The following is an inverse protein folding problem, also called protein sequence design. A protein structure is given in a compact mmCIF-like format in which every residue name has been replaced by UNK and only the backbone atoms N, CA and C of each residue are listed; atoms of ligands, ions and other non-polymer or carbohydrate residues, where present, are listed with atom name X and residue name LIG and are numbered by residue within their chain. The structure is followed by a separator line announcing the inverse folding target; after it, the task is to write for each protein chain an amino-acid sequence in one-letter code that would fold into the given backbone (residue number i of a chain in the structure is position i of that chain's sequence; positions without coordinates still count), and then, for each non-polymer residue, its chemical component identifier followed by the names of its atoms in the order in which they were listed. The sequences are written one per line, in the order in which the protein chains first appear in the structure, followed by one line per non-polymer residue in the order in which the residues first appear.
data_IF_073935912077
#
_entry.id   IF_073935912077
#
_cell.length_a   1.000
_cell.length_b   1.000
_cell.length_c   1.000
_cell.angle_alpha   90.00
_cell.angle_beta   90.00
_cell.angle_gamma   90.00
#
_symmetry.space_group_name_H-M   'P 1'
#
loop_
_entity.id
_entity.type
_entity.pdbx_description
1 polymer ?
#
# COMPACT_ATOMS: atom_id res chain seq x y z
N UNK A 1 -9.79 -43.79 -2.51
CA UNK A 1 -9.10 -43.15 -3.75
C UNK A 1 -8.95 -42.03 -3.53
N UNK A 2 -7.75 -41.72 -4.43
CA UNK A 2 -6.06 -41.05 -4.26
C UNK A 2 -6.95 -39.40 -4.25
N UNK A 3 -6.03 -38.50 -3.19
CA UNK A 3 -6.18 -37.18 -3.52
C UNK A 3 -5.28 -37.23 -4.88
N UNK A 4 -5.91 -35.69 -5.45
CA UNK A 4 -5.07 -34.83 -6.22
C UNK A 4 -5.24 -34.00 -5.16
N UNK A 5 -3.61 -33.58 -5.05
CA UNK A 5 -3.08 -32.29 -4.25
C UNK A 5 -2.96 -31.74 -6.00
N UNK A 6 -3.32 -30.28 -5.67
CA UNK A 6 -3.28 -29.55 -6.96
C UNK A 6 -1.68 -28.91 -6.86
N UNK A 7 -0.76 -29.11 -7.73
CA UNK A 7 0.27 -29.06 -7.74
C UNK A 7 0.79 -27.22 -7.13
N UNK A 8 1.55 -27.11 -6.87
CA UNK A 8 1.65 -25.50 -7.14
C UNK A 8 2.26 -24.89 -8.37
N UNK A 9 2.51 -25.65 -9.46
CA UNK A 9 3.16 -25.25 -10.88
C UNK A 9 2.01 -25.09 -11.70
N UNK A 10 0.43 -25.16 -11.06
CA UNK A 10 -0.66 -25.03 -12.11
C UNK A 10 -1.08 -23.78 -11.67
N UNK A 11 -0.49 -22.65 -11.39
CA UNK A 11 -0.44 -21.43 -11.22
C UNK A 11 0.78 -20.47 -12.11
N UNK A 12 0.16 -20.87 -13.35
CA UNK A 12 1.20 -19.44 -14.53
C UNK A 12 1.11 -17.95 -13.75
N UNK A 13 2.13 -17.71 -12.82
CA UNK A 13 2.35 -16.75 -12.57
C UNK A 13 3.56 -16.71 -13.57
N UNK A 14 3.45 -15.52 -14.30
CA UNK A 14 4.83 -15.11 -15.05
C UNK A 14 5.41 -14.52 -14.11
N UNK A 15 6.45 -15.21 -13.29
CA UNK A 15 7.35 -13.95 -12.78
C UNK A 15 8.36 -13.89 -14.12
N UNK A 16 7.63 -12.20 -14.19
CA UNK A 16 8.58 -11.19 -14.95
C UNK A 16 10.01 -11.18 -14.42
N UNK A 17 10.61 -12.15 -15.23
CA UNK A 17 12.56 -12.15 -13.70
C UNK A 17 12.88 -11.20 -13.94
N UNK A 18 12.88 -10.29 -12.78
CA UNK A 18 13.48 -9.18 -12.54
C UNK A 18 14.96 -8.74 -12.69
N UNK A 19 15.02 -8.78 -14.08
CA UNK A 19 16.67 -8.59 -14.85
C UNK A 19 17.91 -8.43 -14.06
N UNK A 20 18.46 -9.12 -13.80
CA UNK A 20 19.59 -8.75 -12.77
C UNK A 20 20.64 -8.19 -13.40
N UNK A 21 20.25 -8.81 -14.80
CA UNK A 21 21.70 -8.36 -15.94
C UNK A 21 21.48 -7.03 -16.24
N UNK A 22 21.07 -6.36 -15.52
CA UNK A 22 20.45 -5.03 -15.77
C UNK A 22 21.19 -3.57 -14.55
N UNK A 23 21.69 -4.97 -14.01
CA UNK A 23 22.58 -4.41 -12.66
C UNK A 23 24.18 -4.21 -13.14
N UNK A 24 25.03 -5.66 -13.98
CA UNK A 24 26.26 -5.59 -13.86
C UNK A 24 26.11 -4.82 -15.10
N UNK A 25 25.63 -4.87 -16.29
CA UNK A 25 25.91 -4.74 -17.56
C UNK A 25 26.34 -3.19 -17.62
N UNK A 26 25.98 -2.13 -16.64
CA UNK A 26 26.19 -0.83 -17.03
C UNK A 26 27.47 -0.82 -15.59
N UNK A 27 28.44 -1.26 -16.21
CA UNK A 27 29.89 -1.39 -15.22
C UNK A 27 30.40 0.26 -15.19
N UNK A 28 30.24 0.37 -13.63
CA UNK A 28 30.74 2.17 -13.29
C UNK A 28 31.83 2.50 -13.46
N UNK A 29 31.88 3.32 -14.12
CA UNK A 29 33.21 3.89 -14.41
C UNK A 29 33.87 4.99 -13.78
N UNK A 30 33.23 5.06 -12.68
CA UNK A 30 33.75 5.82 -11.52
C UNK A 30 35.22 4.97 -10.82
N UNK A 31 33.85 3.72 -10.55
CA UNK A 31 34.57 2.17 -10.31
C UNK A 31 36.02 1.91 -11.20
N UNK A 32 35.73 1.69 -12.48
CA UNK A 32 36.72 1.43 -13.82
C UNK A 32 37.97 2.64 -13.77
N UNK A 33 37.99 3.53 -13.81
CA UNK A 33 38.95 4.98 -13.52
C UNK A 33 39.48 4.84 -12.16
N UNK A 34 39.03 3.99 -10.62
CA UNK A 34 39.55 3.97 -9.74
C UNK A 34 39.51 5.47 -8.85
N UNK A 35 39.17 4.89 -7.41
CA UNK A 35 38.82 6.17 -6.64
C UNK A 35 40.18 6.96 -6.18
N UNK A 36 41.14 7.32 -7.74
CA UNK A 36 42.21 8.35 -7.39
C UNK A 36 41.39 9.38 -6.97
N UNK A 37 41.55 9.90 -4.82
CA UNK A 37 41.26 10.72 -4.40
C UNK A 37 42.48 12.09 -5.21
N UNK A 38 42.21 12.97 -5.47
CA UNK A 38 43.10 13.77 -5.76
C UNK A 38 43.82 14.81 -4.59
N UNK A 39 45.22 14.52 -4.86
CA UNK A 39 45.58 15.22 -3.94
C UNK A 39 46.25 16.58 -4.16
N UNK A 40 45.42 17.59 -3.49
CA UNK A 40 46.29 19.05 -3.49
C UNK A 40 47.36 19.01 -3.24
N UNK A 41 48.31 19.51 -3.69
CA UNK A 41 49.77 19.78 -3.56
C UNK A 41 49.91 20.40 -2.65
N UNK A 42 51.23 20.28 -1.75
CA UNK A 42 51.01 21.07 -0.32
C UNK A 42 52.15 21.74 -0.48
N UNK A 43 51.73 22.81 -0.77
CA UNK A 43 52.21 24.44 -1.32
C UNK A 43 53.35 24.67 -2.26
N UNK A 44 53.60 25.90 -2.86
CA UNK A 44 54.26 26.11 -3.53
C UNK A 44 56.20 25.58 -3.58
N UNK A 45 56.11 24.88 -3.58
CA UNK A 45 58.06 24.53 -3.61
C UNK A 45 58.78 26.18 -3.92
N UNK A 46 58.67 26.96 -4.85
CA UNK A 46 59.28 28.31 -4.69
C UNK A 46 58.42 29.28 -3.52
N UNK A 47 59.16 29.80 -2.71
CA UNK A 47 59.33 30.92 -2.22
C UNK A 47 59.56 32.03 -2.43
N UNK A 48 57.89 32.43 -3.24
CA UNK A 48 58.65 34.35 -3.76
C UNK A 48 58.75 34.83 -3.07
N UNK A 49 60.27 35.67 -3.30
CA UNK A 49 60.68 36.86 -2.64
C UNK A 49 59.84 37.73 -2.36
N UNK A 50 59.78 38.59 -1.20
CA UNK A 50 58.47 39.67 -0.62
C UNK A 50 58.72 40.91 -1.91
N UNK A 51 58.22 41.34 -2.05
CA UNK A 51 57.79 42.64 -2.97
C UNK A 51 58.79 44.13 -2.35
N UNK A 52 59.83 44.15 -3.03
CA UNK A 52 61.40 45.30 -2.42
C UNK A 52 62.16 44.36 -2.34
N UNK A 53 62.46 42.90 -2.00
CA UNK A 53 63.64 42.49 -1.92
C UNK A 53 64.73 42.45 -3.05
N UNK A 54 65.81 42.42 -2.95
CA UNK A 54 66.51 42.24 -3.60
C UNK A 54 67.04 40.98 -4.48
N UNK A 55 67.08 41.20 -5.69
CA UNK A 55 66.97 40.24 -6.26
C UNK A 55 68.15 39.71 -6.73
N UNK A 56 68.70 38.43 -5.87
CA UNK A 56 70.75 38.16 -5.50
C UNK A 56 70.87 37.41 -7.31
N UNK A 57 70.27 37.03 -8.14
CA UNK A 57 70.26 36.40 -9.17
C UNK A 57 69.18 36.74 -10.39
N UNK A 58 69.31 37.42 -11.61
CA UNK A 58 68.37 37.48 -12.42
C UNK A 58 68.02 35.32 -12.95
N UNK A 59 69.07 34.80 -13.18
CA UNK A 59 69.35 33.08 -13.67
C UNK A 59 68.10 32.07 -12.35
N UNK A 60 68.51 32.90 -11.12
CA UNK A 60 67.59 32.10 -10.24
C UNK A 60 66.25 32.28 -10.06
N UNK A 61 65.88 33.76 -10.35
CA UNK A 61 64.62 34.24 -10.63
C UNK A 61 63.95 33.64 -11.80
N UNK A 62 64.54 33.38 -12.90
CA UNK A 62 64.02 32.59 -14.28
C UNK A 62 63.52 30.93 -14.18
N UNK A 63 64.72 30.53 -13.22
CA UNK A 63 64.10 29.18 -13.04
C UNK A 63 63.11 28.78 -11.96
N UNK A 64 62.73 29.72 -10.93
CA UNK A 64 61.72 29.89 -10.09
C UNK A 64 60.70 30.30 -10.84
N UNK A 65 60.17 30.71 -11.71
CA UNK A 65 59.07 31.19 -13.11
C UNK A 65 58.87 30.07 -13.26
N UNK A 66 60.11 29.14 -14.40
CA UNK A 66 59.33 28.14 -14.90
C UNK A 66 59.04 26.86 -14.13
N UNK A 67 59.37 27.11 -12.99
CA UNK A 67 59.19 26.17 -11.72
C UNK A 67 57.74 26.73 -11.65
N UNK A 68 57.70 27.72 -11.04
CA UNK A 68 55.60 27.53 -11.07
C UNK A 68 54.83 27.49 -12.29
N UNK A 69 55.43 27.89 -13.09
CA UNK A 69 54.83 27.64 -14.43
C UNK A 69 54.50 26.32 -14.55
N UNK A 70 55.40 25.28 -14.37
CA UNK A 70 55.16 24.02 -13.91
C UNK A 70 53.80 23.65 -13.05
N UNK A 71 53.75 24.17 -11.97
CA UNK A 71 53.13 23.55 -11.16
C UNK A 71 51.88 24.48 -11.51
N UNK A 72 51.73 25.71 -11.84
CA UNK A 72 50.52 26.06 -12.20
C UNK A 72 50.04 25.44 -13.82
N UNK A 73 50.96 24.58 -14.49
CA UNK A 73 50.05 23.88 -15.25
C UNK A 73 49.70 22.52 -14.69
N UNK A 74 50.45 21.67 -14.22
CA UNK A 74 49.86 20.83 -13.53
C UNK A 74 48.85 21.17 -12.77
N UNK A 75 48.43 21.78 -11.99
CA UNK A 75 47.47 22.64 -11.33
C UNK A 75 46.24 22.81 -11.98
N UNK A 76 46.29 22.94 -13.02
CA UNK A 76 45.07 23.05 -14.27
C UNK A 76 44.56 21.89 -14.91
N UNK A 77 45.50 21.17 -14.77
CA UNK A 77 45.10 19.30 -15.75
C UNK A 77 44.36 18.76 -14.35
N UNK A 78 44.77 19.12 -13.15
CA UNK A 78 44.46 18.43 -12.31
C UNK A 78 42.81 19.14 -11.83
N UNK A 79 42.91 20.18 -12.38
CA UNK A 79 41.56 20.71 -11.93
C UNK A 79 40.47 20.63 -12.75
N UNK A 80 41.15 20.16 -13.83
CA UNK A 80 40.26 19.57 -15.19
C UNK A 80 39.57 18.33 -15.38
N UNK A 81 40.57 17.39 -14.87
CA UNK A 81 40.34 15.68 -14.41
C UNK A 81 39.32 16.20 -13.26
N UNK A 82 39.28 16.97 -12.01
CA UNK A 82 38.27 16.86 -11.37
C UNK A 82 36.98 17.29 -11.68
N UNK A 83 37.19 18.50 -12.42
CA UNK A 83 35.67 19.16 -13.23
C UNK A 83 35.17 17.89 -14.02
N UNK A 84 35.81 17.23 -14.65
CA UNK A 84 35.20 16.11 -15.59
C UNK A 84 34.70 15.64 -14.85
N UNK A 85 35.48 14.92 -13.63
CA UNK A 85 35.27 13.47 -12.61
C UNK A 85 33.90 13.93 -11.91
N UNK A 86 33.74 15.54 -11.42
CA UNK A 86 32.65 15.71 -10.64
C UNK A 86 31.11 15.77 -11.99
N UNK A 87 31.14 16.16 -12.79
CA UNK A 87 30.37 16.21 -13.77
C UNK A 87 29.84 14.92 -14.23
N UNK A 88 30.74 14.02 -14.50
CA UNK A 88 30.72 12.15 -14.46
C UNK A 88 29.32 12.15 -13.21
N UNK A 89 30.07 12.18 -12.33
CA UNK A 89 28.89 12.25 -10.44
C UNK A 89 27.95 12.69 -11.06
N UNK A 90 27.73 14.33 -11.49
CA UNK A 90 26.64 14.63 -11.58
C UNK A 90 25.42 14.04 -12.50
N UNK A 91 26.09 13.59 -13.57
CA UNK A 91 25.16 12.94 -14.94
C UNK A 91 25.01 11.69 -14.62
N UNK A 92 25.74 10.76 -13.83
CA UNK A 92 25.23 8.96 -12.72
C UNK A 92 23.99 9.35 -12.17
N UNK A 93 24.41 10.75 -11.37
CA UNK A 93 23.39 10.46 -10.11
C UNK A 93 21.96 11.05 -10.73
N UNK A 94 22.37 11.84 -11.78
CA UNK A 94 20.79 12.10 -12.62
C UNK A 94 20.05 10.59 -12.89
N UNK A 95 20.74 9.89 -13.86
CA UNK A 95 20.32 8.65 -14.01
C UNK A 95 19.94 7.74 -13.22
N UNK A 96 20.84 7.80 -12.04
CA UNK A 96 20.13 7.14 -11.09
C UNK A 96 18.93 7.67 -10.69
N UNK A 97 18.98 9.00 -9.91
CA UNK A 97 17.64 9.54 -9.91
C UNK A 97 16.18 9.23 -10.63
N UNK A 98 16.39 9.21 -12.15
CA UNK A 98 15.21 8.94 -13.08
C UNK A 98 15.00 7.05 -13.27
N UNK A 99 15.91 6.34 -12.70
CA UNK A 99 15.75 5.07 -12.43
C UNK A 99 14.75 5.01 -11.39
N UNK A 100 15.63 5.59 -10.75
CA UNK A 100 14.84 5.67 -9.30
C UNK A 100 12.93 5.82 -9.32
N UNK A 101 12.46 7.36 -10.19
CA UNK A 101 11.34 7.68 -10.17
C UNK A 101 10.50 6.51 -11.28
N UNK A 102 11.18 6.00 -12.09
CA UNK A 102 10.28 4.83 -13.22
C UNK A 102 10.08 4.56 -12.05
N UNK A 103 11.06 3.38 -11.21
CA UNK A 103 10.74 2.25 -10.25
C UNK A 103 9.36 2.59 -9.45
N UNK A 104 9.58 3.83 -8.51
CA UNK A 104 8.40 4.51 -7.78
C UNK A 104 7.11 4.37 -8.76
N UNK A 105 7.17 4.61 -9.75
CA UNK A 105 6.25 4.98 -10.66
C UNK A 105 5.49 3.58 -11.20
N UNK A 106 6.33 2.42 -11.45
CA UNK A 106 5.56 1.20 -11.77
C UNK A 106 5.40 0.59 -10.70
N UNK A 107 5.69 0.60 -9.35
CA UNK A 107 5.39 0.24 -8.16
C UNK A 107 4.19 1.10 -7.67
N UNK A 108 4.01 2.53 -8.03
CA UNK A 108 2.63 3.13 -7.82
C UNK A 108 1.44 2.55 -8.75
N UNK A 109 1.78 1.94 -9.55
CA UNK A 109 0.53 2.07 -10.96
C UNK A 109 0.44 0.21 -10.70
N UNK A 110 1.20 -0.57 -10.26
CA UNK A 110 1.08 -2.14 -9.85
C UNK A 110 0.05 -1.85 -8.51
N UNK A 111 0.25 -0.88 -7.52
CA UNK A 111 -0.59 -1.13 -5.88
C UNK A 111 -1.58 -0.43 -6.23
N UNK A 112 -2.12 0.39 -7.85
CA UNK A 112 -3.47 0.87 -8.16
C UNK A 112 -4.37 -0.21 -8.50
N UNK A 113 -3.89 -1.30 -9.63
CA UNK A 113 -3.84 -2.11 -10.09
C UNK A 113 -4.15 -3.04 -9.41
N UNK A 114 -3.62 -3.54 -8.12
CA UNK A 114 -4.13 -4.62 -6.98
C UNK A 114 -5.25 -3.97 -6.37
N UNK A 115 -5.15 -2.50 -5.92
CA UNK A 115 -6.93 -1.96 -4.82
C UNK A 115 -8.04 -2.31 -6.24
N UNK A 116 -7.85 -1.99 -6.97
CA UNK A 116 -8.95 -2.23 -8.30
C UNK A 116 -9.46 -3.57 -8.46
N UNK A 117 -8.62 -4.74 -8.65
CA UNK A 117 -8.61 -5.59 -8.90
C UNK A 117 -9.38 -6.29 -7.00
N UNK A 118 -8.54 -6.30 -6.20
CA UNK A 118 -9.28 -6.21 -4.62
C UNK A 118 -10.74 -5.75 -4.39
N UNK A 119 -10.80 -4.05 -4.86
CA UNK A 119 -12.16 -3.81 -4.81
C UNK A 119 -13.42 -4.65 -5.61
N UNK A 120 -12.91 -5.28 -7.09
CA UNK A 120 -13.91 -5.48 -7.23
C UNK A 120 -13.39 -7.00 -6.93
N UNK A 121 -13.37 -7.97 -6.31
CA UNK A 121 -12.93 -9.05 -5.45
C UNK A 121 -13.85 -9.31 -4.14
N UNK A 122 -13.81 -8.18 -3.87
CA UNK A 122 -14.92 -7.92 -2.48
C UNK A 122 -16.34 -7.08 -2.81
N UNK A 123 -16.49 -6.54 -3.90
CA UNK A 123 -17.88 -6.44 -4.49
C UNK A 123 -18.82 -8.27 -4.88
N UNK A 124 -17.31 -8.41 -5.82
CA UNK A 124 -17.84 -10.16 -6.03
C UNK A 124 -18.47 -10.80 -5.21
N UNK A 125 -17.80 -10.94 -4.33
CA UNK A 125 -17.97 -11.49 -2.75
C UNK A 125 -19.04 -10.97 -2.32
N UNK A 126 -19.82 -9.94 -2.14
CA UNK A 126 -21.16 -9.29 -1.38
C UNK A 126 -22.26 -10.08 -2.42
N UNK A 127 -22.10 -9.60 -3.65
CA UNK A 127 -22.86 -10.28 -4.97
C UNK A 127 -23.46 -11.73 -4.34
N UNK A 128 -22.42 -12.71 -4.29
CA UNK A 128 -22.55 -13.84 -3.49
C UNK A 128 -22.89 -14.52 -2.06
N UNK A 129 -22.62 -13.47 -1.54
CA UNK A 129 -23.14 -13.56 -0.03
C UNK A 129 -24.87 -12.84 0.01
N UNK A 130 -25.10 -12.56 -1.18
CA UNK A 130 -26.86 -12.16 -1.49
C UNK A 130 -27.27 -13.01 -2.08
N UNK A 131 -26.51 -13.65 -3.01
CA UNK A 131 -26.94 -14.74 -3.46
C UNK A 131 -27.06 -16.07 -2.55
N UNK A 132 -26.46 -16.37 -1.82
CA UNK A 132 -26.54 -17.35 -0.70
C UNK A 132 -27.35 -17.09 -0.21
N UNK A 133 -28.18 -15.89 0.68
CA UNK A 133 -28.82 -14.97 1.45
C UNK A 133 -30.60 -15.85 0.26
N UNK A 134 -30.60 -15.13 -0.75
CA UNK A 134 -31.38 -15.94 -1.26
C UNK A 134 -31.92 -17.29 -1.53
N UNK A 135 -30.45 -17.80 -1.59
CA UNK A 135 -30.70 -19.33 -1.92
C UNK A 135 -31.35 -19.78 -0.38
N UNK A 136 -30.48 -19.61 1.16
CA UNK A 136 -31.27 -19.93 2.05
C UNK A 136 -32.23 -19.65 2.48
N UNK A 137 -33.31 -18.44 1.97
CA UNK A 137 -34.57 -18.14 2.33
C UNK A 137 -35.39 -19.37 1.19
N UNK A 138 -35.27 -19.54 -0.13
CA UNK A 138 -35.69 -20.73 -0.84
C UNK A 138 -35.72 -22.14 -0.58
N UNK A 139 -34.50 -22.45 0.21
CA UNK A 139 -34.34 -23.67 1.32
C UNK A 139 -35.75 -23.63 2.43
N UNK A 140 -35.61 -22.44 3.11
CA UNK A 140 -36.31 -22.32 4.41
C UNK A 140 -38.05 -22.21 3.59
N UNK A 141 -38.43 -22.00 2.44
CA UNK A 141 -39.86 -22.04 2.27
C UNK A 141 -40.00 -23.59 1.60
N UNK A 142 -38.89 -24.05 0.98
CA UNK A 142 -38.82 -25.50 0.67
C UNK A 142 -39.64 -26.14 1.77
N UNK A 143 -38.86 -26.36 2.98
CA UNK A 143 -38.67 -26.58 3.95
C UNK A 143 -40.04 -26.48 4.68
N UNK A 144 -40.46 -25.40 4.82
CA UNK A 144 -41.78 -24.98 5.55
C UNK A 144 -42.84 -25.51 4.39
N UNK A 145 -43.16 -25.06 3.04
CA UNK A 145 -43.30 -26.23 2.31
C UNK A 145 -43.89 -28.06 2.71
N UNK A 146 -42.44 -28.53 2.91
CA UNK A 146 -42.18 -29.95 3.26
C UNK A 146 -43.18 -30.32 4.50
N UNK A 147 -43.10 -29.43 5.13
CA UNK A 147 -43.43 -29.66 6.80
C UNK A 147 -45.23 -29.12 6.57
N UNK A 148 -45.48 -28.27 5.88
CA UNK A 148 -47.06 -28.35 5.50
C UNK A 148 -47.26 -29.70 5.07
N UNK A 149 -47.06 -29.92 3.87
CA UNK A 149 -46.88 -31.14 3.69
C UNK A 149 -47.30 -32.32 4.65
N UNK A 150 -46.11 -32.51 5.39
CA UNK A 150 -46.16 -33.88 6.43
C UNK A 150 -48.05 -33.52 7.58
N UNK A 151 -47.67 -32.22 7.49
CA UNK A 151 -48.97 -31.85 8.28
C UNK A 151 -49.97 -31.97 8.12
N UNK A 152 -50.60 -31.77 6.56
CA UNK A 152 -51.67 -32.17 5.58
C UNK A 152 -52.07 -33.63 5.69
N UNK A 153 -50.77 -34.33 5.80
CA UNK A 153 -50.97 -35.73 5.14
C UNK A 153 -51.04 -36.42 6.82
N UNK A 154 -50.51 -36.29 7.97
CA UNK A 154 -50.81 -36.34 9.25
C UNK A 154 -52.30 -35.98 9.29
N UNK A 155 -53.17 -34.71 8.90
CA UNK A 155 -54.10 -34.64 9.17
C UNK A 155 -55.05 -35.56 8.28
N UNK A 156 -54.91 -35.72 7.31
CA UNK A 156 -55.08 -36.63 6.31
C UNK A 156 -55.52 -37.99 6.86
N UNK A 157 -54.40 -38.44 7.38
CA UNK A 157 -54.83 -40.11 8.53
C UNK A 157 -55.30 -39.46 9.44
N UNK A 158 -55.29 -38.62 9.82
CA UNK A 158 -56.33 -38.31 11.37
C UNK A 158 -57.67 -37.82 10.66
N UNK A 159 -58.20 -37.13 9.75
CA UNK A 159 -59.59 -37.59 9.23
C UNK A 159 -59.70 -38.78 9.05
N UNK A 160 -58.86 -39.30 8.30
CA UNK A 160 -59.19 -41.26 7.49
C UNK A 160 -59.66 -41.68 8.97
N UNK A 161 -59.03 -42.15 10.30
CA UNK A 161 -59.25 -42.49 11.18
C UNK A 161 -60.59 -42.07 11.83
N UNK A 162 -60.61 -40.59 12.26
CA UNK A 162 -61.56 -39.61 12.68
C UNK A 162 -63.18 -39.96 11.79
N UNK A 163 -63.14 -40.62 10.27
CA UNK A 163 -63.85 -40.84 9.41
C UNK A 163 -64.23 -42.48 9.45
N UNK A 164 -63.16 -43.09 9.82
CA UNK A 164 -63.62 -44.59 10.42
C UNK A 164 -64.27 -44.94 11.53
N UNK A 165 -64.16 -43.88 12.68
CA UNK A 165 -64.77 -43.61 13.59
C UNK A 165 -66.53 -42.88 13.85
N UNK A 166 -66.13 -41.76 12.92
CA UNK A 166 -67.62 -41.24 12.65
C UNK A 166 -68.66 -42.44 11.53
N UNK A 167 -67.66 -43.41 10.82
CA UNK A 167 -68.76 -43.77 10.22
C UNK A 167 -69.19 -45.30 11.45
N UNK A 168 -68.73 -45.50 12.26
CA UNK A 168 -69.01 -46.66 13.58
C UNK A 168 -70.43 -45.87 14.41
N UNK A 169 -69.88 -44.39 14.18
CA UNK A 169 -71.04 -43.71 15.06
C UNK A 169 -72.19 -43.26 14.47
N UNK A 170 -71.94 -43.09 13.06
CA UNK A 170 -72.75 -42.92 12.52
C UNK A 170 -73.93 -43.58 11.90
N UNK A 171 -73.24 -45.41 12.29
CA UNK A 171 -73.92 -46.42 11.86
C UNK A 171 -74.69 -46.41 13.60
N UNK A 172 -74.34 -46.28 14.50
CA UNK A 172 -74.69 -45.78 15.44
C UNK A 172 -75.28 -44.56 16.41
N UNK A 173 -75.72 -43.49 14.94
CA UNK A 173 -76.27 -42.77 14.98
C UNK A 173 -77.36 -42.66 13.84
N UNK A 174 -77.51 -43.17 12.65
CA UNK A 174 -78.06 -44.23 11.92
C UNK A 174 -79.12 -45.34 12.65
N UNK A 175 -78.61 -45.40 13.85
CA UNK A 175 -78.68 -46.14 15.19
C UNK A 175 -80.06 -45.70 16.06
N UNK A 176 -80.14 -44.07 15.92
CA UNK A 176 -80.62 -43.46 16.96
C UNK A 176 -81.20 -42.09 17.12
N UNK A 177 -80.45 -41.26 15.60
CA UNK A 177 -81.16 -40.17 15.27
C UNK A 177 -81.91 -40.55 13.69
N UNK A 178 -82.00 -42.09 13.72
CA UNK A 178 -83.63 -42.62 13.32
C UNK A 178 -84.72 -42.77 14.36
N UNK A 179 -84.52 -42.55 15.81
CA UNK A 179 -85.21 -42.30 17.18
C UNK A 179 -84.78 -40.62 17.35
N UNK A 180 -84.04 -39.69 16.49
CA UNK A 180 -84.15 -38.44 17.22
C UNK A 180 -84.27 -37.60 15.53
N UNK A 181 -83.81 -37.88 14.38
CA UNK A 181 -84.20 -36.74 13.12
C UNK A 181 -85.33 -36.09 13.18
N UNK A 182 -86.98 -36.31 14.31
CA UNK A 182 -87.40 -35.37 15.13
C UNK A 182 -86.73 -34.25 15.42
N UNK A 183 -85.52 -32.91 14.85
CA UNK A 183 -84.33 -31.76 15.44
C UNK A 183 -84.03 -30.20 14.23
N UNK A 184 -82.56 -29.73 14.70
CA UNK A 184 -82.01 -28.55 14.10
C UNK A 184 -80.14 -27.44 13.54
N UNK A 185 -79.99 -25.97 13.91
CA UNK A 185 -78.53 -25.05 13.09
C UNK A 185 -77.62 -23.41 13.82
N UNK A 186 -76.88 -22.80 12.61
CA UNK A 186 -76.10 -21.43 12.98
C UNK A 186 -75.22 -20.43 12.31
N UNK A 187 -73.96 -19.35 12.28
CA UNK A 187 -73.12 -17.66 11.53
C UNK A 187 -71.43 -16.98 11.63
N UNK A 188 -71.38 -15.93 10.96
CA UNK A 188 -69.45 -15.42 10.90
C UNK A 188 -69.20 -13.71 10.93
N UNK A 189 -67.73 -12.55 10.77
CA UNK A 189 -67.17 -10.62 10.72
C UNK A 189 -65.98 -9.98 10.28
N UNK A 190 -65.24 -8.94 10.29
CA UNK A 190 -64.02 -7.74 9.47
C UNK A 190 -63.05 -6.24 9.50
N UNK A 191 -61.95 -5.42 8.92
CA UNK A 191 -60.59 -4.59 9.44
C UNK A 191 -60.16 -3.24 7.99
N UNK A 192 -58.47 -2.37 8.96
CA UNK A 192 -58.34 -0.76 8.31
C UNK A 192 -56.37 -0.04 8.13
N UNK A 193 -55.77 1.06 7.26
CA UNK A 193 -54.85 2.07 7.42
C UNK A 193 -54.35 3.92 7.55
N UNK A 194 -53.08 5.42 6.84
CA UNK A 194 -51.37 5.81 6.59
C UNK A 194 -50.91 6.78 6.39
N UNK A 195 -49.58 7.59 6.32
CA UNK A 195 -48.86 9.31 6.78
C UNK A 195 -47.48 10.19 5.50
N UNK A 196 -46.90 11.58 5.66
CA UNK A 196 -45.98 12.34 4.67
C UNK A 196 -44.24 13.07 5.70
N UNK A 197 -43.53 14.25 5.28
CA UNK A 197 -42.91 16.11 4.40
C UNK A 197 -41.27 16.95 4.32
N UNK A 198 -40.69 17.80 3.51
CA UNK A 198 -39.16 18.89 3.63
C UNK A 198 -38.74 20.62 3.39
N UNK A 199 -38.09 21.59 3.05
CA UNK A 199 -36.34 22.41 2.95
C UNK A 199 -35.89 24.09 2.81
N UNK A 200 -34.64 24.87 2.32
CA UNK A 200 -33.22 25.76 2.08
C UNK A 200 -32.68 27.33 2.07
N UNK A 201 -31.09 28.01 1.59
CA UNK A 201 -30.49 29.32 1.59
C UNK A 201 -29.28 29.72 0.81
N UNK A 202 -27.89 30.75 0.59
CA UNK A 202 -27.18 31.94 0.67
C UNK A 202 -26.34 33.18 -0.34
N UNK A 203 -24.70 34.50 0.31
CA UNK A 203 -24.52 35.65 -0.53
C UNK A 203 -22.64 36.24 -0.42
N UNK A 204 -21.81 37.48 -1.05
CA UNK A 204 -20.54 38.06 -0.80
C UNK A 204 -19.72 39.84 -1.28
N UNK A 205 -18.71 41.00 -1.86
CA UNK A 205 -17.51 41.44 -1.64
C UNK A 205 -16.98 43.37 -1.75
N UNK A 206 -15.91 44.40 -2.43
CA UNK A 206 -14.62 44.39 -2.59
C UNK A 206 -13.22 46.01 -3.35
N UNK A 207 -11.71 46.97 -2.88
CA UNK A 207 -11.39 48.41 -3.29
C UNK A 207 -9.58 48.82 -3.93
N UNK A 208 -9.39 50.23 -4.00
CA UNK A 208 -7.68 50.81 -4.37
C UNK A 208 -6.65 52.31 -4.29
N UNK A 209 -5.50 52.77 -4.51
CA UNK A 209 -4.46 54.20 -4.90
C UNK A 209 -3.46 54.72 -5.67
N UNK A 210 -2.41 55.78 -6.61
CA UNK A 210 -1.12 56.92 -5.73
C UNK A 210 -0.16 58.05 -6.84
N UNK A 211 0.95 59.29 -6.54
CA UNK A 211 2.24 60.18 -6.09
C UNK A 211 3.36 60.89 -7.13
N UNK A 212 4.45 62.26 -6.69
CA UNK A 212 5.80 62.64 -7.78
C UNK A 212 6.81 64.43 -7.60
N UNK A 213 7.86 64.85 -7.86
CA UNK A 213 8.87 65.90 -8.58
C UNK A 213 10.58 66.25 -8.86
N UNK A 214 11.10 67.69 -8.46
CA UNK A 214 12.30 68.82 -9.51
C UNK A 214 13.60 69.99 -9.06
N UNK A 215 14.37 71.07 -9.50
CA UNK A 215 16.02 71.89 -9.74
C UNK A 215 17.24 72.79 -10.67
N UNK A 216 18.51 73.60 -10.13
CA UNK A 216 19.00 75.41 -11.47
C UNK A 216 20.64 75.79 -10.52
N UNK A 217 21.75 76.95 -10.94
CA UNK A 217 22.20 77.84 -11.68
C UNK A 217 24.24 78.53 -11.54
N UNK A 218 24.88 79.71 -12.33
CA UNK A 218 26.39 80.56 -12.49
C UNK A 218 27.09 81.89 -12.67
N UNK A 219 28.36 82.60 -12.84
CA UNK A 219 29.45 83.91 -13.48
C UNK A 219 30.79 84.79 -13.55
N UNK A 220 31.67 85.94 -14.37
CA UNK A 220 33.59 86.04 -14.34
C UNK A 220 34.06 88.03 -15.39
N UNK A 221 35.75 88.44 -14.87
CA UNK A 221 36.63 88.86 -15.49
C UNK A 221 37.40 90.52 -15.14
N UNK A 222 39.09 91.08 -15.57
CA UNK A 222 39.87 92.54 -16.06
C UNK A 222 41.41 93.14 -16.17
N UNK A 223 42.03 94.41 -16.98
CA UNK A 223 43.54 94.81 -17.12
C UNK A 223 44.84 96.18 -16.76
N UNK A 224 46.11 96.78 -17.69
CA UNK A 224 46.65 98.19 -17.19
C UNK A 224 48.36 98.84 -18.86
N UNK A 225 49.26 99.60 -17.98
CA UNK A 225 49.84 100.98 -18.61
C UNK A 225 51.81 101.34 -19.05
N UNK A 226 52.63 102.44 -18.56
CA UNK A 226 53.67 103.70 -20.07
C UNK A 226 55.46 104.04 -19.45
N UNK A 227 55.95 105.86 -19.96
CA UNK A 227 57.64 106.03 -20.30
C UNK A 227 59.07 106.77 -20.25
N UNK A 228 59.44 108.31 -20.74
CA UNK A 228 61.32 108.43 -21.24
C UNK A 228 62.55 108.62 -20.38
N UNK A 229 62.50 109.21 -18.68
CA UNK A 229 63.14 109.05 -17.74
C UNK A 229 64.65 108.06 -17.38
N UNK A 230 64.31 107.19 -18.30
CA UNK A 230 64.99 105.81 -17.25
C UNK A 230 66.23 105.39 -18.77
N UNK A 231 66.77 106.08 -19.59
CA UNK A 231 68.17 105.38 -20.24
C UNK A 231 69.83 105.75 -19.69
N UNK A 232 69.75 106.40 -18.65
CA UNK A 232 71.20 107.17 -18.40
C UNK A 232 71.36 105.82 -17.23
N UNK A 233 70.31 105.19 -16.84
CA UNK A 233 70.52 104.45 -15.65
C UNK A 233 70.95 103.41 -15.94
N UNK A 234 71.15 102.68 -17.25
CA UNK A 234 71.30 101.13 -18.47
C UNK A 234 72.69 101.16 -17.40
N UNK A 235 73.66 101.83 -17.80
CA UNK A 235 75.18 100.88 -17.90
C UNK A 235 75.53 100.01 -16.66
N UNK A 236 75.42 100.21 -15.14
CA UNK A 236 75.44 99.13 -14.15
C UNK A 236 74.38 98.42 -13.98
N UNK A 237 72.84 98.41 -14.75
CA UNK A 237 71.55 98.04 -14.58
C UNK A 237 71.96 97.30 -15.73
N UNK A 238 72.73 97.21 -16.75
CA UNK A 238 72.99 96.26 -17.78
C UNK A 238 73.91 95.26 -16.83
N UNK A 239 74.94 95.22 -16.42
CA UNK A 239 75.53 94.67 -15.63
C UNK A 239 75.33 93.26 -14.98
N UNK A 240 74.42 94.18 -13.99
CA UNK A 240 73.52 93.22 -13.20
C UNK A 240 72.52 92.79 -14.00
N UNK A 241 71.96 93.05 -14.35
CA UNK A 241 70.96 92.28 -15.45
C UNK A 241 71.56 91.35 -16.17
N UNK A 242 72.95 91.46 -16.86
CA UNK A 242 73.71 89.86 -17.46
C UNK A 242 73.74 88.87 -16.07
N UNK A 243 74.24 89.70 -14.86
CA UNK A 243 73.96 88.89 -13.71
C UNK A 243 72.87 88.12 -13.73
N UNK A 244 71.65 89.08 -13.20
CA UNK A 244 70.51 88.54 -13.01
C UNK A 244 69.77 87.57 -14.14
N UNK A 245 70.32 87.77 -15.83
CA UNK A 245 70.31 86.87 -16.53
C UNK A 245 71.03 85.46 -16.70
N UNK A 246 71.97 84.77 -15.93
CA UNK A 246 72.80 84.04 -15.82
C UNK A 246 72.20 83.48 -14.64
N UNK A 247 72.03 84.42 -13.45
CA UNK A 247 70.94 83.64 -12.22
C UNK A 247 69.77 82.95 -12.32
N UNK A 248 68.97 83.48 -13.29
CA UNK A 248 67.46 83.33 -13.82
C UNK A 248 68.17 81.99 -15.14
N UNK A 249 69.00 81.73 -16.25
CA UNK A 249 69.29 80.83 -16.74
C UNK A 249 69.80 79.61 -15.91
N UNK A 250 70.25 79.47 -14.84
CA UNK A 250 70.82 78.78 -14.00
C UNK A 250 69.65 78.09 -13.23
N UNK A 251 68.54 79.33 -12.43
CA UNK A 251 67.83 79.03 -11.77
C UNK A 251 66.36 77.97 -13.02
N UNK A 252 66.43 78.26 -14.29
CA UNK A 252 65.93 77.89 -15.01
C UNK A 252 65.85 76.43 -14.95
N UNK A 253 67.58 76.58 -15.10
CA UNK A 253 68.19 74.74 -15.84
C UNK A 253 67.65 74.00 -14.23
N UNK A 254 67.55 74.46 -13.39
CA UNK A 254 67.44 73.85 -11.86
C UNK A 254 65.76 73.66 -11.44
N UNK A 255 65.30 74.44 -12.43
CA UNK A 255 63.48 74.06 -11.83
C UNK A 255 63.15 72.94 -13.37
N UNK A 256 63.85 73.21 -14.20
CA UNK A 256 64.03 71.98 -15.29
C UNK A 256 64.45 71.13 -15.03
N UNK A 257 65.37 70.60 -14.34
CA UNK A 257 65.81 69.31 -13.96
C UNK A 257 64.94 68.92 -12.63
N UNK A 258 63.96 69.86 -12.02
CA UNK A 258 63.63 69.58 -10.83
C UNK A 258 62.04 69.04 -11.37
N UNK A 259 61.69 69.74 -12.07
CA UNK A 259 60.55 69.29 -13.44
C UNK A 259 60.89 68.29 -13.92
N UNK A 260 62.34 67.87 -14.47
CA UNK A 260 61.99 66.52 -15.18
C UNK A 260 62.52 65.15 -14.11
N UNK A 261 62.71 65.20 -13.01
CA UNK A 261 62.29 64.37 -12.16
C UNK A 261 61.32 64.40 -11.09
N UNK A 262 60.24 65.29 -11.49
CA UNK A 262 59.04 65.17 -10.81
C UNK A 262 58.44 64.35 -11.77
N UNK A 263 58.24 64.27 -13.29
CA UNK A 263 57.52 63.68 -14.13
C UNK A 263 57.51 61.72 -13.73
N UNK A 264 58.64 61.24 -13.83
CA UNK A 264 58.28 60.07 -13.36
C UNK A 264 58.18 59.38 -12.27
N UNK A 265 58.29 60.58 -11.06
CA UNK A 265 57.92 60.30 -9.79
C UNK A 265 55.79 60.37 -10.14
N UNK A 266 55.72 61.53 -10.75
CA UNK A 266 54.21 61.17 -10.98
C UNK A 266 53.96 60.02 -11.85
N UNK A 267 54.49 60.03 -12.55
CA UNK A 267 54.01 58.42 -13.26
C UNK A 267 54.23 57.21 -12.16
N UNK A 268 55.17 57.39 -11.70
CA UNK A 268 54.66 56.37 -10.26
C UNK A 268 53.80 56.22 -9.29
N UNK A 269 53.29 57.52 -8.95
CA UNK A 269 52.19 57.54 -8.21
C UNK A 269 51.20 57.29 -8.63
N UNK A 270 50.74 57.69 -10.02
CA UNK A 270 49.79 57.20 -10.77
C UNK A 270 49.29 55.85 -11.16
N UNK A 271 50.59 55.01 -11.45
CA UNK A 271 50.84 53.03 -11.64
C UNK A 271 50.73 53.02 -10.17
N UNK A 272 51.09 53.38 -9.25
CA UNK A 272 50.53 53.16 -7.63
C UNK A 272 49.27 53.39 -7.28
N UNK A 273 48.76 54.11 -7.62
CA UNK A 273 47.12 54.57 -7.26
C UNK A 273 46.42 53.50 -8.53
N UNK A 274 46.55 53.29 -9.87
CA UNK A 274 45.93 52.34 -11.01
C UNK A 274 46.00 50.74 -9.84
N UNK A 275 47.62 50.44 -9.49
CA UNK A 275 47.20 48.78 -9.07
C UNK A 275 46.53 48.87 -7.57
N UNK A 276 46.23 49.98 -6.51
CA UNK A 276 45.76 49.99 -5.28
C UNK A 276 43.73 50.01 -5.85
N UNK A 277 43.70 50.95 -7.03
CA UNK A 277 42.50 50.93 -7.19
C UNK A 277 41.92 49.13 -7.66
N UNK A 278 42.89 48.66 -8.57
CA UNK A 278 42.49 47.60 -9.25
C UNK A 278 42.77 46.39 -8.02
N UNK A 279 43.25 46.23 -7.18
CA UNK A 279 43.53 45.20 -5.88
C UNK A 279 42.01 45.49 -5.17
N UNK A 280 41.60 47.03 -4.95
CA UNK A 280 40.32 46.93 -3.92
C UNK A 280 39.17 46.80 -4.93
N UNK A 281 39.16 46.74 -6.28
CA UNK A 281 38.44 46.45 -7.19
C UNK A 281 38.18 44.40 -6.72
N UNK A 282 39.05 44.25 -7.28
CA UNK A 282 39.15 42.49 -7.30
C UNK A 282 39.01 42.29 -5.53
N UNK A 283 39.07 43.16 -4.59
CA UNK A 283 38.85 42.47 -3.35
C UNK A 283 37.48 42.39 -3.05
N UNK A 284 36.66 43.72 -3.54
CA UNK A 284 34.98 43.53 -3.89
C UNK A 284 34.39 42.69 -4.81
N UNK A 285 35.17 42.41 -5.95
CA UNK A 285 34.66 40.63 -6.48
C UNK A 285 34.82 39.76 -5.82
N UNK A 286 36.01 39.68 -5.27
CA UNK A 286 36.06 38.19 -4.33
C UNK A 286 35.26 38.75 -3.13
N UNK A 287 34.66 39.16 -2.44
CA UNK A 287 34.16 39.32 -1.47
C UNK A 287 32.19 39.34 -1.96
N UNK A 288 32.37 39.66 -3.33
CA UNK A 288 31.16 39.53 -3.81
C UNK A 288 31.15 38.27 -4.26
N UNK A 289 32.23 37.52 -4.75
CA UNK A 289 31.81 35.60 -5.48
C UNK A 289 32.16 34.89 -3.73
N UNK A 290 32.23 35.49 -2.76
CA UNK A 290 32.31 34.78 -1.58
C UNK A 290 30.63 34.79 -0.86
N UNK A 291 29.99 35.98 -1.16
CA UNK A 291 28.73 35.94 -0.87
C UNK A 291 27.75 35.39 -1.39
N UNK A 292 27.82 34.91 -2.38
CA UNK A 292 26.87 34.60 -3.49
C UNK A 292 27.78 32.83 -3.11
N UNK A 293 28.70 32.54 -2.97
CA UNK A 293 29.09 30.89 -2.44
C UNK A 293 28.16 30.82 -0.87
N UNK A 294 28.07 31.58 -0.31
CA UNK A 294 27.04 31.69 0.66
C UNK A 294 26.23 31.63 0.95
N UNK A 295 25.48 31.78 -0.33
CA UNK A 295 24.13 31.81 -0.33
C UNK A 295 23.79 30.67 -1.03
N UNK A 296 24.51 29.98 -1.78
CA UNK A 296 24.12 29.00 -2.68
C UNK A 296 24.74 27.87 -1.70
N UNK A 297 25.21 27.79 -0.66
CA UNK A 297 26.01 26.81 0.53
C UNK A 297 24.86 27.06 1.09
N UNK A 298 24.04 27.67 1.58
CA UNK A 298 22.87 28.02 2.37
C UNK A 298 22.05 27.11 1.87
N UNK A 299 21.31 27.26 0.71
CA UNK A 299 20.54 26.86 -0.24
C UNK A 299 20.38 25.70 -0.64
N UNK A 300 21.96 24.82 -0.78
CA UNK A 300 22.50 23.56 -0.31
C UNK A 300 22.20 22.77 0.62
N UNK A 301 22.56 23.48 1.60
CA UNK A 301 22.08 22.96 3.13
C UNK A 301 20.88 22.72 3.36
N UNK A 302 19.83 24.15 2.59
CA UNK A 302 18.16 23.97 2.98
C UNK A 302 17.54 22.51 2.45
N UNK A 303 18.15 22.67 1.03
CA UNK A 303 17.69 21.57 -0.20
C UNK A 303 18.10 19.67 0.79
N UNK A 304 19.14 19.96 1.31
CA UNK A 304 19.88 18.52 2.34
C UNK A 304 18.91 18.12 3.00
N UNK A 305 18.29 19.25 3.92
CA UNK A 305 18.31 18.81 5.08
C UNK A 305 16.48 18.73 4.63
N UNK A 306 15.71 19.27 3.67
CA UNK A 306 14.53 18.90 2.90
C UNK A 306 14.23 17.28 2.92
N UNK A 307 15.63 16.50 1.77
CA UNK A 307 15.72 15.45 1.61
C UNK A 307 15.78 14.47 2.39
N UNK A 308 16.45 15.16 3.38
CA UNK A 308 16.75 13.96 4.78
C UNK A 308 15.56 13.94 5.24
N UNK A 309 14.62 14.83 5.51
CA UNK A 309 13.54 14.48 6.10
C UNK A 309 12.26 14.31 4.94
N UNK A 310 12.77 14.00 4.05
CA UNK A 310 11.53 13.40 3.16
C UNK A 310 12.03 12.16 3.51
N UNK A 311 12.84 11.24 3.07
CA UNK A 311 13.73 10.13 3.36
C UNK A 311 13.20 9.27 4.60
N UNK A 312 13.35 10.33 5.63
CA UNK A 312 12.74 10.32 6.91
C UNK A 312 11.24 9.47 7.03
N UNK A 313 10.94 10.32 6.19
CA UNK A 313 8.73 9.93 6.59
C UNK A 313 8.74 8.77 5.41
N UNK A 314 9.19 8.55 4.21
CA UNK A 314 9.49 7.47 3.47
C UNK A 314 9.93 6.34 4.06
N UNK A 315 10.92 6.03 5.06
CA UNK A 315 11.38 5.13 5.66
C UNK A 315 10.39 5.04 7.10
N UNK A 316 9.67 5.93 7.91
CA UNK A 316 8.31 5.83 8.72
C UNK A 316 7.45 5.53 8.11
N UNK A 317 6.78 5.59 6.95
CA UNK A 317 6.22 4.98 5.85
C UNK A 317 6.15 3.56 5.93
N UNK A 318 7.18 2.91 5.61
CA UNK A 318 7.61 2.04 5.13
C UNK A 318 7.24 0.96 6.55
N UNK A 319 8.18 1.45 7.60
CA UNK A 319 7.86 0.66 8.65
C UNK A 319 6.33 0.63 9.06
N UNK A 320 5.79 1.69 9.09
CA UNK A 320 3.88 1.53 9.19
C UNK A 320 3.58 0.44 8.38
N UNK A 321 3.86 0.32 7.19
CA UNK A 321 3.37 -0.21 6.35
C UNK A 321 3.55 -1.69 6.18
N UNK A 322 4.90 -2.05 6.53
CA UNK A 322 5.38 -3.42 6.93
C UNK A 322 4.55 -3.78 8.33
N UNK A 323 4.60 -2.95 9.30
CA UNK A 323 3.31 -3.14 10.96
C UNK A 323 2.36 -3.71 10.20
N UNK A 324 2.07 -2.85 9.45
CA UNK A 324 0.60 -3.77 9.20
C UNK A 324 0.04 -4.48 8.19
N UNK A 325 1.17 -4.76 7.72
CA UNK A 325 1.12 -6.07 6.66
C UNK A 325 1.09 -7.66 7.58
N UNK A 326 1.79 -7.16 8.87
CA UNK A 326 1.99 -8.29 9.63
C UNK A 326 1.17 -8.16 10.06
N UNK A 327 0.31 -7.55 10.43
CA UNK A 327 -0.92 -7.52 11.58
C UNK A 327 -2.33 -8.32 10.61
N UNK A 328 -2.25 -7.52 9.63
CA UNK A 328 -2.76 -8.40 8.69
C UNK A 328 -2.70 -9.84 8.02
N UNK A 329 -1.16 -10.43 8.31
CA UNK A 329 -1.00 -11.84 8.05
C UNK A 329 -1.44 -12.61 9.28
N UNK A 330 -1.20 -11.85 10.32
CA UNK A 330 -1.89 -12.50 11.97
C UNK A 330 -3.27 -13.06 12.04
N UNK A 331 -3.94 -11.97 11.81
CA UNK A 331 -5.23 -11.82 11.32
C UNK A 331 -5.90 -12.54 10.61
N UNK A 332 -5.39 -12.54 9.60
CA UNK A 332 -5.84 -14.06 8.58
C UNK A 332 -5.27 -15.43 9.11
N UNK A 333 -3.95 -15.38 9.48
CA UNK A 333 -3.30 -17.16 9.88
C UNK A 333 -4.59 -17.16 11.29
N UNK A 334 -4.75 -16.17 11.86
CA UNK A 334 -5.80 -16.76 13.20
C UNK A 334 -7.37 -17.16 12.90
N UNK A 335 -7.77 -16.34 12.16
CA UNK A 335 -9.04 -16.48 11.01
C UNK A 335 -9.10 -18.50 10.28
N UNK A 336 -7.98 -18.13 9.37
CA UNK A 336 -7.54 -19.26 9.57
C UNK A 336 -7.93 -20.55 10.31
N UNK A 337 -6.80 -20.43 10.76
CA UNK A 337 -6.76 -21.54 12.16
C UNK A 337 -8.09 -21.96 12.89
N UNK A 338 -8.72 -20.82 13.68
CA UNK A 338 -10.05 -20.96 13.69
C UNK A 338 -11.19 -21.18 13.01
N UNK A 339 -11.37 -21.38 11.98
CA UNK A 339 -12.25 -21.99 10.99
C UNK A 339 -11.53 -23.16 10.80
N UNK A 340 -10.79 -23.72 10.57
CA UNK A 340 -9.80 -25.17 10.33
C UNK A 340 -10.18 -25.93 11.58
N UNK A 341 -10.09 -25.28 13.13
CA UNK A 341 -10.46 -25.95 14.09
C UNK A 341 -11.31 -26.47 14.84
N UNK A 342 -12.70 -25.08 14.17
CA UNK A 342 -14.15 -25.39 13.55
C UNK A 342 -14.55 -26.87 12.84
N UNK A 343 -14.00 -26.64 11.64
CA UNK A 343 -14.30 -27.81 10.77
C UNK A 343 -14.00 -29.47 11.34
N UNK A 344 -12.57 -29.31 12.07
CA UNK A 344 -12.60 -30.29 12.80
C UNK A 344 -13.08 -30.43 13.83
N UNK A 345 -13.41 -29.67 14.52
CA UNK A 345 -14.92 -30.21 15.75
C UNK A 345 -16.09 -30.60 15.22
N UNK A 346 -16.84 -29.73 14.34
CA UNK A 346 -17.81 -30.57 13.51
C UNK A 346 -17.73 -32.01 12.78
N UNK A 347 -16.21 -31.73 12.25
CA UNK A 347 -16.35 -32.99 11.16
C UNK A 347 -16.79 -34.48 12.56
N UNK A 348 -15.19 -34.20 13.62
CA UNK A 348 -15.01 -34.94 14.69
C UNK A 348 -17.08 -35.38 14.92
N UNK A 349 -17.76 -34.48 15.38
CA UNK A 349 -19.38 -34.69 16.03
C UNK A 349 -19.81 -35.84 14.79
N UNK A 350 -19.95 -34.95 13.92
CA UNK A 350 -20.72 -35.81 12.47
C UNK A 350 -20.20 -37.10 12.79
N UNK A 351 -18.84 -37.58 12.47
CA UNK A 351 -18.15 -38.95 12.67
C UNK A 351 -19.04 -39.86 14.14
N UNK A 352 -19.09 -39.04 15.35
CA UNK A 352 -19.66 -39.96 16.21
C UNK A 352 -21.39 -39.99 16.17
N UNK A 353 -21.98 -38.59 15.47
CA UNK A 353 -23.40 -39.25 15.31
C UNK A 353 -23.65 -40.10 14.43
N UNK A 354 -22.62 -40.44 12.96
CA UNK A 354 -22.80 -41.37 12.11
C UNK A 354 -22.57 -42.56 12.62
N UNK A 355 -21.81 -42.55 13.66
CA UNK A 355 -21.24 -44.51 14.59
C UNK A 355 -22.32 -44.51 15.35
N UNK A 356 -23.25 -43.68 16.08
CA UNK A 356 -24.18 -43.80 16.69
C UNK A 356 -25.22 -44.15 16.28
N UNK A 357 -25.56 -43.35 14.98
CA UNK A 357 -27.22 -43.79 13.90
C UNK A 357 -26.39 -45.39 13.64
N UNK A 358 -25.60 -45.41 13.47
CA UNK A 358 -25.39 -47.53 12.90
C UNK A 358 -25.40 -48.31 14.20
N UNK A 359 -25.01 -47.76 15.20
CA UNK A 359 -25.17 -48.45 16.35
C UNK A 359 -26.97 -48.95 16.50
N UNK A 360 -27.35 -47.89 16.48
CA UNK A 360 -28.91 -47.66 16.71
C UNK A 360 -29.48 -48.68 15.24
N UNK A 361 -29.44 -48.61 14.12
CA UNK A 361 -29.23 -49.01 13.09
C UNK A 361 -29.61 -50.51 13.45
N UNK A 362 -28.14 -51.17 13.78
CA UNK A 362 -28.12 -52.95 14.34
C UNK A 362 -28.78 -52.97 15.13
N UNK A 363 -29.32 -52.05 16.17
CA UNK A 363 -29.95 -52.13 17.64
C UNK A 363 -31.64 -53.01 16.58
N UNK A 364 -32.07 -51.55 16.03
CA UNK A 364 -33.14 -51.81 15.48
C UNK A 364 -33.51 -53.13 14.54
N UNK A 365 -32.45 -53.45 13.42
CA UNK A 365 -32.69 -54.83 12.86
C UNK A 365 -32.05 -56.22 14.13
N UNK A 366 -31.58 -56.09 14.73
CA UNK A 366 -31.65 -57.22 15.76
C UNK A 366 -33.28 -57.38 16.58
N UNK A 367 -33.66 -56.18 16.98
CA UNK A 367 -35.18 -56.47 17.57
C UNK A 367 -36.11 -56.75 16.75
N UNK A 368 -36.03 -56.79 15.24
CA UNK A 368 -36.43 -56.81 14.28
C UNK A 368 -36.72 -58.31 14.09
N UNK A 369 -35.43 -59.05 13.73
CA UNK A 369 -35.10 -60.29 13.88
C UNK A 369 -35.53 -60.93 15.11
N UNK A 370 -35.22 -60.59 16.34
CA UNK A 370 -36.43 -61.19 16.96
C UNK A 370 -37.75 -61.19 17.03
N UNK A 371 -38.44 -60.40 16.52
CA UNK A 371 -39.94 -60.24 16.62
C UNK A 371 -40.18 -60.99 15.66
N UNK A 372 -39.79 -61.04 14.59
CA UNK A 372 -40.16 -61.81 13.53
C UNK A 372 -39.86 -63.58 13.39
N UNK A 373 -38.66 -63.64 14.08
CA UNK A 373 -38.68 -65.37 14.95
C UNK A 373 -39.69 -65.67 15.97
N UNK A 374 -39.83 -64.70 17.00
CA UNK A 374 -41.07 -64.88 17.85
C UNK A 374 -42.27 -65.02 17.21
N UNK A 375 -42.44 -64.40 15.68
CA UNK A 375 -43.50 -64.19 15.02
C UNK A 375 -43.72 -66.11 14.36
N UNK A 376 -42.83 -66.18 13.79
CA UNK A 376 -42.57 -67.76 13.49
C UNK A 376 -42.79 -68.56 14.29
N UNK A 377 -41.89 -68.77 15.54
CA UNK A 377 -42.33 -69.64 16.67
C UNK A 377 -44.18 -69.86 17.16
N UNK A 378 -44.81 -68.50 17.53
CA UNK A 378 -45.52 -68.56 17.42
C UNK A 378 -46.95 -68.73 16.33
N UNK A 379 -46.20 -69.17 14.92
CA UNK A 379 -47.48 -69.47 14.06
C UNK A 379 -47.02 -71.26 13.80
N UNK A 380 -45.42 -71.61 14.47
CA UNK A 380 -45.40 -73.01 14.50
C UNK A 380 -46.40 -73.81 16.06
N UNK A 381 -45.87 -73.29 17.00
CA UNK A 381 -47.20 -73.41 17.85
C UNK A 381 -48.89 -73.37 17.73
N UNK A 382 -49.34 -72.47 17.09
CA UNK A 382 -50.40 -72.44 16.41
C UNK A 382 -50.69 -73.33 15.53
N UNK A 383 -49.98 -73.87 14.96
CA UNK A 383 -50.10 -74.96 13.83
C UNK A 383 -50.32 -76.60 14.49
N UNK A 384 -49.32 -76.63 15.42
CA UNK A 384 -48.94 -77.98 16.55
C UNK A 384 -50.22 -77.87 17.73
N UNK A 385 -50.89 -76.80 17.95
CA UNK A 385 -51.99 -76.74 18.52
C UNK A 385 -53.33 -77.17 17.74
N UNK A 386 -52.68 -76.97 16.42
CA UNK A 386 -54.53 -76.99 15.88
C UNK A 386 -54.26 -78.83 15.15
N UNK A 387 -52.97 -79.08 14.62
CA UNK A 387 -52.72 -80.64 14.79
C UNK A 387 -53.02 -81.73 16.10
N UNK A 388 -52.71 -81.19 17.12
CA UNK A 388 -53.01 -81.64 18.36
C UNK A 388 -54.54 -81.72 18.61
N UNK A 389 -55.45 -80.92 18.09
CA UNK A 389 -56.80 -80.81 18.16
C UNK A 389 -57.43 -81.71 17.20
N UNK A 390 -56.54 -81.31 15.83
CA UNK A 390 -57.05 -82.35 15.25
C UNK A 390 -56.86 -83.70 15.21
N UNK A 391 -55.64 -84.24 16.24
CA UNK A 391 -55.29 -85.43 16.29
C UNK A 391 -55.99 -86.00 17.55
N UNK A 392 -56.44 -85.24 18.72
CA UNK A 392 -57.33 -85.77 19.29
C UNK A 392 -59.02 -85.84 19.42
N UNK A 393 -59.72 -85.23 18.34
CA UNK A 393 -60.41 -85.66 17.65
C UNK A 393 -60.60 -86.94 17.06
N UNK A 394 -59.80 -87.38 15.84
CA UNK A 394 -59.66 -88.48 15.35
C UNK A 394 -59.49 -89.85 16.26
N UNK A 395 -58.77 -89.34 17.91
CA UNK A 395 -58.61 -90.55 18.19
C UNK A 395 -60.13 -90.88 19.57
N UNK A 396 -60.21 -89.42 19.92
CA UNK A 396 -62.12 -89.79 20.48
C UNK A 396 -63.04 -90.23 19.28
N UNK A 397 -63.16 -89.58 18.27
CA UNK A 397 -64.38 -90.40 17.23
C UNK A 397 -63.90 -91.59 16.68
N UNK A 398 -62.29 -92.27 16.74
CA UNK A 398 -62.58 -94.06 16.83
C UNK A 398 -62.53 -94.88 17.97
N UNK A 399 -62.61 -93.90 18.99
CA UNK A 399 -62.65 -94.46 20.45
C UNK A 399 -64.88 -95.14 20.40
N UNK A 400 -65.01 -93.61 20.00
CA UNK A 400 -66.75 -93.90 19.99
C UNK A 400 -66.82 -94.56 19.04
N UNK A 401 -66.87 -94.69 17.81
CA UNK A 401 -66.39 -95.70 16.90
C UNK A 401 -66.40 -97.60 17.17
N UNK A 402 -65.27 -97.27 18.29
CA UNK A 402 -65.24 -98.76 18.55
C UNK A 402 -66.02 -98.99 19.72
N UNK A 403 -66.20 -97.97 20.11
CA UNK A 403 -67.78 -98.29 21.20
C UNK A 403 -68.78 -98.95 21.08
N UNK A 404 -68.92 -97.76 20.39
CA UNK A 404 -70.28 -98.34 19.44
C UNK A 404 -69.93 -99.67 18.72
N UNK A 405 -69.63 -100.10 17.72
CA UNK A 405 -68.77 -101.46 17.47
C UNK A 405 -69.10 -102.50 18.46
N UNK A 406 -69.18 -102.47 20.64
CA UNK A 406 -69.19 -103.22 20.82
C UNK A 406 -70.61 -103.28 21.53
N UNK A 407 -71.29 -102.08 21.51
CA UNK A 407 -72.08 -102.02 21.84
C UNK A 407 -73.55 -102.87 20.83
N UNK A 408 -73.49 -102.55 20.26
CA UNK A 408 -74.02 -103.20 18.90
C UNK A 408 -74.36 -105.01 18.93
N UNK A 409 -73.16 -105.26 19.26
CA UNK A 409 -72.59 -106.77 19.19
C UNK A 409 -72.95 -107.52 21.11
N UNK A 410 -73.33 -106.10 21.47
CA UNK A 410 -74.45 -106.84 22.98
C UNK A 410 -75.74 -106.41 22.94
N UNK A 411 -76.14 -105.64 21.33
CA UNK A 411 -77.58 -105.64 21.42
C UNK A 411 -78.47 -104.35 21.64
N UNK A 412 -77.49 -103.32 22.30
CA UNK A 412 -77.38 -101.95 22.69
C UNK A 412 -77.30 -101.25 21.26
N UNK A 413 -77.66 -99.97 21.56
CA UNK A 413 -77.90 -99.20 20.37
C UNK A 413 -77.72 -97.47 21.26
N UNK A 414 -76.79 -96.70 20.75
CA UNK A 414 -76.04 -95.68 21.52
C UNK A 414 -75.97 -94.86 19.93
N UNK A 415 -76.32 -93.35 20.56
CA UNK A 415 -75.95 -92.64 19.69
C UNK A 415 -74.54 -91.99 19.99
N UNK A 416 -73.95 -92.43 18.57
CA UNK A 416 -72.63 -91.32 18.86
C UNK A 416 -72.46 -89.89 18.59
N UNK A 417 -73.33 -89.29 17.90
CA UNK A 417 -73.54 -87.93 17.92
C UNK A 417 -73.85 -87.38 19.25
N UNK A 418 -73.94 -87.51 20.45
CA UNK A 418 -74.36 -87.10 21.71
C UNK A 418 -73.16 -87.30 22.20
N UNK A 419 -72.45 -88.72 21.79
CA UNK A 419 -70.87 -89.04 22.92
C UNK A 419 -70.04 -88.03 22.28
N UNK A 420 -70.42 -87.16 21.47
CA UNK A 420 -69.27 -86.32 20.49
C UNK A 420 -69.37 -84.84 20.73
N UNK A 421 -70.36 -84.32 21.47
CA UNK A 421 -70.13 -82.68 21.54
C UNK A 421 -69.41 -82.54 22.50
#
# INVERSE_FOLDING_TARGET
MARRDVDVNDIDLEEEELGTDDLEAAGCAVCALGAHRPRLPVAPQVQLPASGSPVHSVTALVADAHTLQRENQELRAQYELVSAHNAGLATQASVLHDRNLAILHRAREGYRAGMIRLEQALLSWEHAERDYAVLEDRVADFRARAGRADAAEALLRAERGSSTEQYRDLQNQLRAARDQVTDLTAQLARAPATPPPSTGPVTSAVAALEQRRDAVVAEKDQARQALTAVEQQRAPVDEELRAARASLSQSRMEIEAAQNLNVPLQDDLRRVNALLVAHAEELRRGATRIHKLKESVATATTLRVAAESEMARAQAGELCATSRSAQYRAGWLSIRWSSQQRRGAVGAQTHRLSARVAELEEERDLAIRERDERAVAWRRMRRDARRGRELARRVRDELADRLAGVVTRVGGQIDTADLVR
#
